data_IF_013393576599
#
_entry.id   IF_013393576599
#
_cell.length_a   1.000
_cell.length_b   1.000
_cell.length_c   1.000
_cell.angle_alpha   90.00
_cell.angle_beta   90.00
_cell.angle_gamma   90.00
#
_symmetry.space_group_name_H-M   'P 1'
#
loop_
_entity.id
_entity.type
_entity.pdbx_description
1 polymer ?
#
# COMPACT_ATOMS: atom_id res chain seq x y z
N UNK A 1 -16.36 -17.67 0.21
CA UNK A 1 -15.26 -18.00 0.28
C UNK A 1 -15.28 -20.03 0.76
N UNK A 2 -16.22 -20.24 1.34
CA UNK A 2 -16.64 -22.00 1.68
C UNK A 2 -16.90 -22.67 0.17
N UNK A 3 -18.10 -21.53 -0.53
CA UNK A 3 -18.69 -22.53 -1.84
C UNK A 3 -17.43 -22.02 -2.83
N UNK A 4 -16.17 -21.13 -2.96
CA UNK A 4 -15.38 -20.57 -3.68
C UNK A 4 -14.20 -22.15 -3.43
N UNK A 5 -13.96 -22.39 -2.25
CA UNK A 5 -13.37 -23.12 -2.28
C UNK A 5 -13.42 -25.01 -2.13
N UNK A 6 -14.73 -25.18 -2.29
CA UNK A 6 -15.28 -26.54 -2.47
C UNK A 6 -15.62 -26.68 -4.18
N UNK A 7 -15.56 -25.52 -4.99
CA UNK A 7 -15.42 -25.86 -6.25
C UNK A 7 -14.30 -25.82 -7.03
N UNK A 8 -13.17 -25.33 -6.21
CA UNK A 8 -11.26 -25.66 -6.86
C UNK A 8 -11.17 -26.72 -5.73
N UNK A 9 -11.28 -26.99 -5.18
CA UNK A 9 -11.13 -28.68 -4.39
C UNK A 9 -11.39 -29.70 -5.43
N UNK A 10 -12.76 -29.79 -5.39
CA UNK A 10 -13.57 -30.53 -6.60
C UNK A 10 -12.80 -30.22 -8.29
N UNK A 11 -12.17 -29.72 -8.24
CA UNK A 11 -11.33 -29.69 -9.35
C UNK A 11 -9.87 -29.52 -9.36
N UNK A 12 -9.77 -30.24 -8.09
CA UNK A 12 -8.55 -31.17 -7.72
C UNK A 12 -7.05 -30.22 -7.31
N UNK A 13 -7.75 -28.71 -7.25
CA UNK A 13 -7.00 -27.97 -6.69
C UNK A 13 -6.43 -28.02 -4.86
N UNK A 14 -5.27 -27.53 -4.46
CA UNK A 14 -5.32 -27.83 -3.06
C UNK A 14 -5.62 -26.10 -2.51
N UNK A 15 -6.35 -25.98 -1.83
CA UNK A 15 -7.04 -24.87 -1.59
C UNK A 15 -6.92 -24.16 -0.18
N UNK A 16 -5.76 -23.11 -0.11
CA UNK A 16 -6.16 -22.52 1.56
C UNK A 16 -6.38 -21.12 1.46
N UNK A 17 -7.00 -20.88 2.74
CA UNK A 17 -7.68 -19.23 3.02
C UNK A 17 -6.92 -19.00 4.09
N UNK A 18 -6.30 -17.94 4.03
CA UNK A 18 -5.60 -17.44 5.49
C UNK A 18 -6.12 -16.83 6.48
N UNK A 19 -5.42 -16.74 7.32
CA UNK A 19 -5.94 -16.10 8.79
C UNK A 19 -4.99 -14.52 8.95
N UNK A 20 -5.76 -13.75 8.62
CA UNK A 20 -5.59 -12.37 9.02
C UNK A 20 -5.07 -11.71 10.38
N UNK A 21 -4.00 -10.54 10.61
CA UNK A 21 -3.93 -10.20 12.20
C UNK A 21 -5.13 -9.15 12.57
N UNK A 22 -5.18 -8.52 13.54
CA UNK A 22 -5.67 -8.13 14.21
C UNK A 22 -7.28 -7.24 13.79
N UNK A 23 -6.43 -6.56 12.35
CA UNK A 23 -7.40 -5.57 11.78
C UNK A 23 -8.19 -6.32 11.38
N UNK A 24 -8.26 -7.79 10.61
CA UNK A 24 -9.15 -8.38 9.67
C UNK A 24 -10.07 -9.17 10.55
N UNK A 25 -11.46 -9.22 10.43
CA UNK A 25 -12.21 -9.86 11.02
C UNK A 25 -12.42 -11.44 10.68
N UNK A 26 -12.23 -11.51 9.23
CA UNK A 26 -12.70 -12.79 8.21
C UNK A 26 -11.50 -13.50 7.46
N UNK A 27 -11.11 -14.93 7.78
CA UNK A 27 -10.24 -15.55 7.09
C UNK A 27 -10.39 -15.33 5.44
N UNK A 28 -9.19 -15.17 4.83
CA UNK A 28 -9.33 -14.51 3.12
C UNK A 28 -9.38 -13.22 3.56
N UNK A 29 -10.00 -12.27 4.18
CA UNK A 29 -10.52 -11.04 4.00
C UNK A 29 -8.79 -10.29 4.16
N UNK A 30 -9.08 -9.19 2.99
CA UNK A 30 -8.13 -8.27 2.67
C UNK A 30 -8.41 -6.93 2.90
N UNK A 31 -7.46 -6.47 3.23
CA UNK A 31 -7.77 -4.35 3.32
C UNK A 31 -6.85 -3.75 2.16
N UNK A 32 -6.96 -2.50 2.18
CA UNK A 32 -5.97 -1.81 0.82
C UNK A 32 -5.00 -1.18 1.84
N UNK A 33 -4.88 -1.86 3.31
CA UNK A 33 -3.95 -1.18 4.17
C UNK A 33 -3.40 -2.78 4.90
N UNK A 34 -4.00 -3.86 4.62
CA UNK A 34 -3.20 -5.08 5.69
C UNK A 34 -3.61 -6.00 4.53
N UNK A 35 -2.82 -7.11 4.28
CA UNK A 35 -2.61 -8.40 3.13
C UNK A 35 -1.82 -9.48 4.20
N UNK A 36 -2.10 -9.24 5.66
CA UNK A 36 -1.68 -10.62 7.00
C UNK A 36 -2.23 -11.56 5.95
N UNK A 37 -3.62 -11.65 5.38
CA UNK A 37 -4.03 -12.65 5.25
C UNK A 37 -3.68 -13.46 4.34
N UNK A 38 -3.03 -12.72 3.34
CA UNK A 38 -2.53 -13.76 2.09
C UNK A 38 -1.19 -13.60 2.30
N UNK A 39 -0.23 -12.99 3.34
CA UNK A 39 1.17 -13.27 3.72
C UNK A 39 1.26 -14.68 4.32
N UNK A 40 0.10 -14.55 5.53
CA UNK A 40 -0.09 -16.28 6.72
C UNK A 40 0.47 -17.44 5.83
N UNK A 41 -0.26 -17.52 4.36
CA UNK A 41 -0.17 -18.48 3.63
C UNK A 41 0.56 -18.52 2.19
N UNK A 42 1.51 -17.68 2.59
CA UNK A 42 2.63 -17.18 1.42
C UNK A 42 3.08 -18.70 1.09
N UNK A 43 4.02 -18.96 1.77
CA UNK A 43 4.23 -20.50 1.82
C UNK A 43 4.08 -21.73 0.96
N UNK A 44 2.66 -21.92 1.41
CA UNK A 44 1.24 -22.86 1.38
C UNK A 44 1.32 -22.66 -0.56
N UNK A 45 1.25 -21.46 -1.03
CA UNK A 45 0.61 -21.57 -2.45
C UNK A 45 1.37 -21.16 -3.97
N UNK A 46 1.25 -21.50 -4.68
CA UNK A 46 1.59 -21.27 -5.97
C UNK A 46 1.27 -19.85 -6.50
N UNK A 47 -0.04 -19.65 -6.19
CA UNK A 47 -0.81 -18.84 -6.45
C UNK A 47 -2.10 -18.17 -5.69
N UNK A 48 -2.46 -17.11 -5.99
CA UNK A 48 -3.67 -16.27 -5.20
C UNK A 48 -4.87 -16.14 -6.38
N UNK A 49 -5.96 -16.58 -5.52
CA UNK A 49 -7.03 -15.86 -6.62
C UNK A 49 -7.84 -14.90 -5.58
N UNK A 50 -7.97 -13.56 -6.13
CA UNK A 50 -8.61 -12.13 -5.46
C UNK A 50 -9.95 -12.68 -6.36
N UNK A 51 -10.86 -12.22 -5.46
CA UNK A 51 -12.53 -12.40 -5.61
C UNK A 51 -13.14 -10.95 -5.42
N UNK A 52 -13.37 -10.04 -6.32
CA UNK A 52 -13.96 -8.72 -6.55
C UNK A 52 -13.45 -7.45 -7.08
N UNK A 53 -14.12 -6.49 -6.88
CA UNK A 53 -14.01 -5.64 -8.16
C UNK A 53 -12.68 -5.19 -7.73
N UNK A 54 -11.83 -4.11 -9.15
CA UNK A 54 -11.66 -3.35 -8.85
C UNK A 54 -9.65 -3.76 -8.30
N UNK A 55 -8.55 -3.53 -8.91
CA UNK A 55 -6.97 -4.07 -9.04
C UNK A 55 -6.11 -3.56 -7.77
N UNK A 56 -6.47 -2.36 -6.83
CA UNK A 56 -5.88 -2.26 -5.71
C UNK A 56 -5.47 -3.49 -5.11
N UNK A 57 -6.58 -4.04 -4.17
CA UNK A 57 -6.14 -5.29 -3.48
C UNK A 57 -5.63 -6.24 -3.89
N UNK A 58 -5.79 -6.74 -5.20
CA UNK A 58 -5.21 -7.93 -5.81
C UNK A 58 -3.54 -7.29 -6.59
N UNK A 59 -3.32 -6.58 -6.65
CA UNK A 59 -1.97 -5.68 -6.32
C UNK A 59 -1.16 -5.30 -5.74
N UNK A 60 -2.10 -5.30 -4.51
CA UNK A 60 -0.90 -5.14 -3.13
C UNK A 60 -1.09 -6.47 -2.77
N UNK A 61 -1.61 -7.56 -2.66
CA UNK A 61 -0.91 -8.53 -2.65
C UNK A 61 -0.27 -9.49 -3.54
N UNK A 62 -0.05 -9.29 -4.70
CA UNK A 62 0.94 -9.69 -6.04
C UNK A 62 2.18 -8.47 -5.29
N UNK A 63 2.13 -7.51 -4.64
CA UNK A 63 3.47 -6.85 -4.51
C UNK A 63 3.93 -7.61 -3.32
N UNK A 64 3.06 -7.66 -2.15
CA UNK A 64 3.70 -7.98 -0.74
C UNK A 64 3.87 -9.57 -0.66
N UNK A 65 3.44 -10.43 -1.74
CA UNK A 65 3.99 -11.78 -1.77
C UNK A 65 5.04 -12.43 -2.76
N UNK A 66 4.92 -11.21 -3.41
CA UNK A 66 6.13 -11.64 -5.01
C UNK A 66 5.50 -12.47 -6.01
N UNK A 67 4.55 -12.95 -5.59
CA UNK A 67 3.62 -14.46 -6.43
C UNK A 67 2.13 -13.62 -7.42
N UNK A 68 2.06 -14.63 -8.46
CA UNK A 68 0.62 -14.53 -9.20
C UNK A 68 -0.75 -14.26 -8.39
N UNK A 69 -1.13 -13.25 -8.88
CA UNK A 69 -2.73 -13.43 -8.60
C UNK A 69 -3.40 -13.07 -9.89
N UNK A 70 -4.59 -13.94 -9.69
CA UNK A 70 -5.90 -13.85 -11.11
C UNK A 70 -6.68 -12.93 -10.23
N UNK A 71 -6.89 -11.99 -10.47
CA UNK A 71 -8.84 -11.05 -10.37
C UNK A 71 -10.13 -11.76 -10.85
N UNK A 72 -10.88 -12.49 -10.30
CA UNK A 72 -11.84 -12.90 -10.79
C UNK A 72 -12.80 -11.25 -10.29
N UNK A 73 -13.81 -10.78 -11.50
CA UNK A 73 -14.42 -10.21 -11.00
C UNK A 73 -15.97 -10.75 -10.85
N UNK A 74 -16.88 -10.70 -9.72
CA UNK A 74 -17.84 -11.51 -9.90
C UNK A 74 -19.09 -11.03 -10.47
N UNK A 75 -19.51 -9.91 -10.94
CA UNK A 75 -20.06 -8.76 -11.56
C UNK A 75 -19.88 -8.84 -13.31
N UNK A 76 -18.69 -8.65 -13.60
CA UNK A 76 -18.28 -8.46 -14.91
C UNK A 76 -17.59 -10.12 -15.33
N UNK A 77 -17.81 -10.95 -14.63
CA UNK A 77 -17.41 -12.32 -14.63
C UNK A 77 -15.73 -12.29 -15.57
N UNK A 78 -14.82 -11.58 -15.77
CA UNK A 78 -13.76 -11.01 -15.74
C UNK A 78 -12.73 -11.51 -15.09
N UNK A 79 -11.97 -12.46 -15.69
CA UNK A 79 -10.84 -12.58 -15.48
C UNK A 79 -9.32 -11.65 -15.73
N UNK A 80 -8.97 -11.38 -15.08
CA UNK A 80 -7.52 -10.50 -15.27
C UNK A 80 -6.08 -10.71 -14.15
N UNK A 81 -5.16 -10.84 -15.14
CA UNK A 81 -3.76 -10.57 -14.34
C UNK A 81 -3.49 -9.09 -13.99
N UNK A 82 -2.07 -8.95 -13.67
CA UNK A 82 -1.88 -7.65 -12.92
C UNK A 82 -0.65 -7.01 -13.40
N UNK A 83 -0.03 -8.16 -14.26
CA UNK A 83 1.31 -7.70 -14.85
C UNK A 83 1.86 -6.21 -14.89
N UNK A 84 1.07 -5.90 -15.90
CA UNK A 84 1.02 -4.67 -16.83
C UNK A 84 1.07 -3.36 -15.56
N UNK A 85 -0.26 -3.87 -15.15
CA UNK A 85 -0.13 -2.67 -13.90
C UNK A 85 0.50 -2.57 -12.51
N UNK A 86 1.25 -3.87 -12.44
CA UNK A 86 2.40 -3.57 -11.35
C UNK A 86 3.11 -2.80 -11.73
N UNK A 87 3.51 -3.21 -13.10
CA UNK A 87 4.68 -2.56 -13.84
C UNK A 87 5.25 -0.80 -14.07
N UNK A 88 3.80 -0.74 -14.43
CA UNK A 88 2.55 0.84 -14.33
C UNK A 88 2.97 1.68 -12.50
N UNK A 89 2.38 0.68 -11.86
CA UNK A 89 2.58 1.46 -10.48
C UNK A 89 3.81 1.55 -10.24
N UNK A 90 4.62 0.56 -10.08
CA UNK A 90 6.09 0.58 -9.49
C UNK A 90 6.78 1.72 -10.23
N UNK A 91 6.61 2.29 -11.31
CA UNK A 91 7.28 2.80 -11.84
C UNK A 91 7.00 4.42 -11.54
N UNK A 92 5.77 4.81 -11.15
CA UNK A 92 5.30 5.79 -10.97
C UNK A 92 5.42 6.20 -9.35
N UNK A 93 5.76 5.09 -8.42
CA UNK A 93 5.99 4.79 -7.43
C UNK A 93 8.03 5.54 -6.81
N UNK A 94 8.71 4.28 -8.41
CA UNK A 94 9.98 5.00 -8.28
C UNK A 94 10.35 6.19 -8.96
N UNK A 95 9.03 7.19 -9.45
CA UNK A 95 8.79 8.28 -9.93
C UNK A 95 9.01 9.46 -9.12
N UNK A 96 8.23 8.93 -8.09
CA UNK A 96 7.49 9.73 -6.76
C UNK A 96 8.82 9.90 -6.03
N UNK A 97 9.68 8.96 -5.42
CA UNK A 97 10.79 8.75 -4.48
C UNK A 97 11.77 9.67 -5.21
N UNK A 98 12.27 9.25 -6.77
CA UNK A 98 12.77 10.14 -7.36
C UNK A 98 13.00 12.08 -7.30
N UNK A 99 11.78 12.14 -7.53
CA UNK A 99 11.22 13.49 -7.35
C UNK A 99 11.30 14.27 -5.81
N UNK A 100 10.93 13.35 -4.68
CA UNK A 100 10.55 13.66 -3.39
C UNK A 100 12.84 13.61 -2.90
N UNK A 101 13.41 13.04 -3.17
CA UNK A 101 14.95 13.07 -3.13
C UNK A 101 15.90 14.30 -3.14
N UNK A 102 14.83 14.96 -4.13
CA UNK A 102 15.80 16.22 -4.71
C UNK A 102 14.97 17.29 -3.45
N UNK A 103 13.93 17.42 -2.93
CA UNK A 103 13.19 17.96 -2.19
C UNK A 103 14.33 17.92 -0.73
N UNK A 104 13.39 19.50 -0.10
CA UNK A 104 14.49 19.38 1.20
C UNK A 104 13.23 20.00 2.06
N UNK A 105 11.99 20.01 2.24
CA UNK A 105 10.87 20.72 2.82
C UNK A 105 10.03 19.31 2.66
N UNK A 106 9.63 18.57 4.16
CA UNK A 106 9.24 17.29 4.02
C UNK A 106 7.55 17.89 4.96
N UNK A 107 6.33 17.17 4.38
CA UNK A 107 5.10 17.83 5.12
C UNK A 107 4.86 16.57 5.28
N UNK A 108 4.84 15.51 6.70
CA UNK A 108 4.14 14.34 7.37
C UNK A 108 3.23 14.38 7.80
N UNK A 109 2.03 14.15 7.12
CA UNK A 109 0.60 14.08 7.18
C UNK A 109 0.31 12.87 7.72
N UNK A 110 -0.13 13.81 9.46
CA UNK A 110 -1.09 12.58 10.53
C UNK A 110 -2.80 12.09 10.08
N UNK A 111 -3.08 11.30 10.21
CA UNK A 111 -4.42 11.37 10.12
C UNK A 111 -5.52 11.64 11.44
N UNK A 112 -6.48 12.12 10.99
CA UNK A 112 -7.66 12.22 12.72
C UNK A 112 -8.22 10.89 12.67
N UNK A 113 -8.07 10.13 11.48
CA UNK A 113 -9.55 9.05 11.70
C UNK A 113 -8.67 8.03 12.68
N UNK A 114 -9.70 7.40 13.67
CA UNK A 114 -9.07 6.20 14.74
C UNK A 114 -8.48 5.75 13.83
N UNK A 115 -9.00 4.57 13.04
CA UNK A 115 -8.22 3.71 12.48
C UNK A 115 -6.95 4.36 11.41
N UNK A 116 -6.65 5.46 11.69
CA UNK A 116 -5.87 6.06 10.55
C UNK A 116 -4.43 6.92 11.20
N UNK A 117 -4.89 6.98 12.76
CA UNK A 117 -3.49 7.87 13.33
C UNK A 117 -2.83 6.82 13.55
N UNK A 118 -1.40 7.13 12.95
CA UNK A 118 0.34 6.54 13.52
C UNK A 118 1.16 7.44 13.55
N UNK A 119 0.68 8.77 14.69
CA UNK A 119 1.81 9.46 15.25
C UNK A 119 2.76 9.18 15.88
N UNK A 120 2.92 7.68 16.13
CA UNK A 120 4.49 7.35 16.57
C UNK A 120 5.23 7.14 15.42
N UNK A 121 4.44 6.67 13.85
CA UNK A 121 5.11 6.27 13.16
C UNK A 121 5.89 8.02 12.19
N UNK A 122 5.16 8.93 12.24
CA UNK A 122 5.18 10.24 12.06
C UNK A 122 6.37 10.86 12.65
N UNK A 123 6.06 10.83 13.93
CA UNK A 123 7.62 10.95 14.43
C UNK A 123 8.91 10.39 14.12
N UNK A 124 9.09 9.00 14.50
CA UNK A 124 10.45 8.13 13.76
C UNK A 124 10.66 8.86 12.60
N UNK A 125 9.56 9.10 11.45
CA UNK A 125 9.88 9.60 10.04
C UNK A 125 10.68 11.02 10.21
N UNK A 126 10.01 11.48 10.87
CA UNK A 126 10.46 12.89 11.27
C UNK A 126 11.85 12.98 11.37
N UNK A 127 12.14 12.30 12.82
CA UNK A 127 13.66 12.20 13.20
C UNK A 127 14.44 11.32 12.08
N UNK A 128 14.03 10.44 11.76
CA UNK A 128 14.89 9.59 9.97
C UNK A 128 15.09 10.99 9.55
N UNK A 129 14.06 11.47 8.80
CA UNK A 129 14.03 12.81 7.71
C UNK A 129 15.55 13.99 8.36
N UNK A 130 15.13 14.17 9.53
CA UNK A 130 16.50 15.71 10.13
C UNK A 130 17.22 14.92 10.44
N UNK A 131 17.66 13.71 10.81
CA UNK A 131 18.97 13.03 10.44
C UNK A 131 19.62 12.70 9.02
N UNK A 132 18.98 12.76 8.51
CA UNK A 132 19.63 12.62 6.62
C UNK A 132 19.38 14.30 6.20
N UNK A 133 19.39 15.66 7.06
CA UNK A 133 19.59 17.02 6.19
C UNK A 133 18.52 17.25 5.98
N UNK A 134 16.72 16.58 5.93
CA UNK A 134 15.89 16.85 5.73
C UNK A 134 15.05 18.28 6.52
N UNK A 135 14.70 18.94 6.00
CA UNK A 135 13.34 19.46 7.11
C UNK A 135 12.31 19.04 6.70
N UNK A 136 11.80 18.44 8.31
CA UNK A 136 10.23 17.13 8.37
C UNK A 136 9.46 18.41 9.73
N UNK A 137 8.07 18.70 8.99
CA UNK A 137 7.02 18.77 9.73
C UNK A 137 5.75 18.25 9.88
N UNK A 138 5.23 18.03 11.52
CA UNK A 138 4.18 16.99 11.55
C UNK A 138 2.91 17.95 10.94
N UNK A 139 1.67 17.68 10.25
CA UNK A 139 0.51 17.89 9.84
C UNK A 139 -0.43 17.09 10.10
N UNK A 140 -1.07 17.77 10.94
CA UNK A 140 -2.94 16.63 11.65
C UNK A 140 -3.71 17.24 10.59
N UNK A 141 -4.21 15.83 10.18
CA UNK A 141 -5.45 16.74 8.89
C UNK A 141 -6.88 15.57 9.48
N UNK A 142 -7.69 15.53 9.43
CA UNK A 142 -8.86 14.75 9.52
C UNK A 142 -9.05 14.42 7.85
N UNK A 143 -9.32 14.64 7.36
CA UNK A 143 -9.48 15.09 5.53
C UNK A 143 -8.25 15.25 4.97
N UNK A 144 -7.96 13.81 3.98
CA UNK A 144 -6.30 14.76 3.12
C UNK A 144 -6.74 14.46 1.79
N UNK A 145 -7.03 15.49 1.43
CA UNK A 145 -7.26 16.35 0.03
C UNK A 145 -5.90 16.84 -0.73
N UNK A 146 -5.75 17.24 -2.04
CA UNK A 146 -4.81 17.23 -2.85
C UNK A 146 -5.13 19.16 -2.45
N UNK A 147 -6.27 19.51 -2.23
CA UNK A 147 -6.50 21.02 -2.12
C UNK A 147 -5.73 21.50 -0.56
N UNK A 148 -5.70 20.57 0.05
CA UNK A 148 -5.27 21.02 1.29
C UNK A 148 -3.81 21.00 1.46
N UNK A 149 -3.19 20.10 0.79
CA UNK A 149 -1.72 20.13 0.49
C UNK A 149 -1.05 20.92 -0.61
N UNK A 150 -2.00 21.91 -1.43
CA UNK A 150 -1.45 22.43 -2.69
C UNK A 150 -0.45 23.54 -2.06
N UNK A 151 -1.11 24.26 -1.51
CA UNK A 151 -0.93 25.40 -0.45
C UNK A 151 0.38 25.83 0.25
N UNK A 152 0.80 24.54 0.75
CA UNK A 152 1.58 24.18 1.97
C UNK A 152 2.95 24.50 1.16
N UNK A 153 3.99 24.83 2.04
CA UNK A 153 5.48 25.34 1.24
C UNK A 153 6.26 23.68 1.53
N UNK A 154 5.92 22.80 1.18
CA UNK A 154 7.26 21.58 0.90
C UNK A 154 7.34 21.15 -0.12
N UNK A 155 7.82 20.34 -0.29
CA UNK A 155 8.71 19.88 -1.94
C UNK A 155 7.91 18.43 -2.08
N UNK A 156 7.63 17.43 -0.68
CA UNK A 156 7.09 16.55 -0.49
C UNK A 156 6.53 16.16 0.87
N UNK A 157 5.17 15.33 0.66
CA UNK A 157 4.08 14.93 1.37
C UNK A 157 4.54 13.63 1.97
N UNK A 158 4.55 13.30 3.41
CA UNK A 158 4.53 11.44 3.86
C UNK A 158 3.06 11.66 4.65
N UNK A 159 2.65 10.53 3.75
CA UNK A 159 1.20 10.24 4.54
C UNK A 159 1.48 9.38 5.46
N UNK A 160 1.28 9.46 6.41
CA UNK A 160 1.14 8.33 7.34
C UNK A 160 -0.31 7.74 8.00
N UNK A 161 -1.57 7.97 7.42
CA UNK A 161 -2.90 7.97 7.23
C UNK A 161 -3.16 6.41 6.87
N UNK A 162 -4.18 6.97 5.28
CA UNK A 162 -4.34 5.67 4.76
C UNK A 162 -3.36 5.55 3.56
N UNK A 163 -2.92 4.21 3.76
CA UNK A 163 -1.88 3.78 2.43
C UNK A 163 -2.74 3.97 0.97
N UNK A 164 -3.63 3.97 0.76
CA UNK A 164 -3.99 3.65 -0.89
C UNK A 164 -4.03 5.64 -0.82
N UNK A 165 -3.67 6.78 -0.25
CA UNK A 165 -3.93 8.10 -0.63
C UNK A 165 -2.52 8.10 -1.70
N UNK A 166 -1.46 7.38 -1.35
CA UNK A 166 -0.26 7.91 -1.91
C UNK A 166 -0.51 7.01 -3.20
N UNK A 167 -1.01 5.98 -3.62
CA UNK A 167 -1.33 5.35 -4.57
C UNK A 167 -2.08 5.71 -5.59
N UNK A 168 -3.25 5.01 -4.84
CA UNK A 168 -4.34 5.61 -5.60
C UNK A 168 -4.80 6.86 -6.13
N UNK A 169 -4.59 8.11 -5.49
CA UNK A 169 -4.94 9.26 -5.62
C UNK A 169 -3.68 10.59 -6.14
N UNK A 170 -2.38 9.54 -6.70
CA UNK A 170 -1.05 9.95 -7.01
C UNK A 170 -1.49 10.42 -8.09
N UNK A 171 -2.26 10.68 -9.13
CA UNK A 171 -2.01 11.45 -10.18
C UNK A 171 -2.62 12.93 -9.98
N UNK A 172 -3.69 12.94 -9.07
CA UNK A 172 -4.17 14.20 -8.38
C UNK A 172 -3.36 15.29 -7.28
N UNK A 173 -1.85 14.90 -6.87
CA UNK A 173 -0.95 15.61 -6.40
C UNK A 173 -0.20 16.30 -7.49
N UNK A 174 0.06 17.02 -6.86
CA UNK A 174 1.38 17.97 -7.72
C UNK A 174 2.55 17.60 -7.47
N UNK A 175 2.48 17.65 -5.84
CA UNK A 175 3.64 17.38 -5.51
C UNK A 175 4.01 15.92 -4.68
N UNK A 176 4.82 14.72 -4.63
CA UNK A 176 4.82 13.85 -4.39
C UNK A 176 4.17 13.58 -3.24
N UNK A 177 3.55 12.35 -2.83
CA UNK A 177 3.04 12.11 -1.87
C UNK A 177 3.87 10.35 -1.66
N UNK A 178 4.48 10.47 -0.44
CA UNK A 178 5.26 9.23 -0.38
C UNK A 178 4.79 8.11 0.83
N UNK A 179 4.82 7.17 0.98
CA UNK A 179 4.35 5.97 2.05
C UNK A 179 5.88 6.38 3.20
N UNK A 180 5.54 5.85 4.31
CA UNK A 180 6.79 5.34 5.03
C UNK A 180 7.69 4.31 4.88
N UNK A 181 7.02 3.15 3.76
CA UNK A 181 8.23 2.11 3.43
C UNK A 181 9.08 3.52 2.19
N UNK A 182 8.29 4.20 1.22
CA UNK A 182 9.22 4.57 0.47
C UNK A 182 9.85 5.67 0.82
N UNK A 183 9.90 6.31 2.17
CA UNK A 183 10.99 7.33 2.86
C UNK A 183 12.42 5.81 3.23
N UNK A 184 12.05 5.11 3.73
CA UNK A 184 12.56 4.00 3.51
C UNK A 184 13.76 3.94 2.37
N UNK A 185 12.96 3.66 1.46
CA UNK A 185 13.57 3.77 0.28
C UNK A 185 14.79 4.91 -0.16
N UNK A 186 14.39 6.21 0.15
CA UNK A 186 14.65 7.07 -0.43
C UNK A 186 15.71 7.72 0.65
N UNK A 187 15.65 7.20 1.68
CA UNK A 187 16.96 7.55 2.63
C UNK A 187 18.27 6.17 2.75
N UNK A 188 18.03 5.21 1.61
CA UNK A 188 18.85 4.18 0.99
C UNK A 188 18.65 3.23 2.27
N UNK A 189 17.65 2.86 3.29
CA UNK A 189 17.53 1.51 4.16
C UNK A 189 16.54 0.48 3.80
N UNK A 190 16.10 0.90 2.59
CA UNK A 190 15.11 -0.32 2.03
C UNK A 190 15.44 0.12 0.32
N UNK A 191 15.94 -1.27 -0.34
CA UNK A 191 15.93 -1.15 -1.58
C UNK A 191 14.92 -1.18 -2.59
N UNK A 192 14.83 -0.94 -4.05
CA UNK A 192 13.39 -0.75 -4.45
C UNK A 192 12.82 -1.96 -4.79
N UNK A 193 13.97 -2.94 -5.23
CA UNK A 193 13.61 -4.34 -5.43
C UNK A 193 12.42 -4.91 -4.35
N UNK A 194 12.93 -4.70 -3.21
CA UNK A 194 12.38 -5.21 -1.75
C UNK A 194 10.72 -3.91 -1.40
N UNK A 195 10.27 -3.92 -2.51
CA UNK A 195 9.32 -2.71 -2.21
C UNK A 195 8.08 -3.07 -1.85
N UNK A 196 7.18 -2.88 -1.24
CA UNK A 196 6.50 -3.27 -0.31
C UNK A 196 5.03 -2.22 -0.08
N UNK A 197 3.69 -2.57 -0.45
CA UNK A 197 2.66 -1.57 0.32
C UNK A 197 3.16 -1.27 1.72
N UNK A 198 2.50 0.27 1.91
CA UNK A 198 2.52 0.46 3.57
C UNK A 198 1.53 -0.06 3.94
N UNK A 199 1.52 -0.84 5.40
CA UNK A 199 0.36 -1.56 5.95
C UNK A 199 0.41 -1.41 7.06
N UNK A 200 -1.01 -1.25 8.35
CA UNK A 200 -1.31 -1.04 9.24
C UNK A 200 -1.76 -2.25 10.00
N UNK A 201 -1.08 -3.06 10.85
CA UNK A 201 -1.16 -3.98 12.01
C UNK A 201 -2.77 -3.85 13.18
#
# INVERSE_FOLDING_TARGET
MGEIKDILEKKGKNVFVGKGGKRIRYPGQVLGCDFSSALSIMDKVDCYLYVGTGNFHPLGVSIATKKKVIAADPYSNEISGLEGLKEKILRQRYAAIEKAKQGERFGIVVGGKTGQKRLGTAEKLKEMLEKNGKNAHLISLNEIKPEYLLYLNYDCFVCTACPRIAIDDYSMYEKPVLTPVEIEILLGKRRFEDYVFDQIE
#
